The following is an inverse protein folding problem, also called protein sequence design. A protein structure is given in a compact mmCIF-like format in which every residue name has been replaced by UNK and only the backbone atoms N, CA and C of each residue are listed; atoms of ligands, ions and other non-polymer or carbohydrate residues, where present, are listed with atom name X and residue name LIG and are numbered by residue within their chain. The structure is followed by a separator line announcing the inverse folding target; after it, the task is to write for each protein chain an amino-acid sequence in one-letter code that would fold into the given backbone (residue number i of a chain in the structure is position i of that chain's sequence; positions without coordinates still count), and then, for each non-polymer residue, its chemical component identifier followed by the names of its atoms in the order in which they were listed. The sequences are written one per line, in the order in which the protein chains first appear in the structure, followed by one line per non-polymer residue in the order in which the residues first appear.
data_IF_623217986011
#
_entry.id   IF_623217986011
#
_cell.length_a   1.000
_cell.length_b   1.000
_cell.length_c   1.000
_cell.angle_alpha   90.00
_cell.angle_beta   90.00
_cell.angle_gamma   90.00
#
_symmetry.space_group_name_H-M   'P 1'
#
loop_
_entity.id
_entity.type
_entity.pdbx_description
1 polymer ?
#
# COMPACT_ATOMS: atom_id res chain seq x y z
N UNK A 1 -2.08 -9.15 -9.54
CA UNK A 1 -2.24 -10.31 -9.64
C UNK A 1 -1.99 -11.03 -7.84
N UNK A 2 -1.18 -9.88 -6.98
CA UNK A 2 -0.80 -10.16 -5.55
C UNK A 2 -2.32 -10.74 -4.82
N UNK A 3 -3.11 -9.49 -4.91
CA UNK A 3 -4.18 -8.82 -4.01
C UNK A 3 -5.20 -10.50 -4.99
N UNK A 4 -5.53 -10.93 -6.03
CA UNK A 4 -6.16 -11.95 -6.31
C UNK A 4 -5.64 -13.27 -6.46
N UNK A 5 -4.62 -13.63 -6.77
CA UNK A 5 -3.81 -15.28 -5.62
C UNK A 5 -4.03 -15.36 -4.64
N UNK A 6 -4.30 -14.03 -3.45
CA UNK A 6 -4.04 -14.09 -2.05
C UNK A 6 -5.42 -14.27 -1.93
N UNK A 7 -6.48 -13.58 -2.59
CA UNK A 7 -8.19 -13.91 -2.47
C UNK A 7 -8.13 -15.36 -2.47
N UNK A 8 -8.04 -16.26 -3.80
CA UNK A 8 -8.02 -17.43 -4.37
C UNK A 8 -7.74 -18.49 -3.55
N UNK A 9 -6.53 -17.99 -2.81
CA UNK A 9 -6.19 -18.85 -1.67
C UNK A 9 -6.75 -19.18 -0.74
N UNK A 10 -7.34 -17.73 -0.04
CA UNK A 10 -7.78 -18.16 0.67
C UNK A 10 -9.31 -17.93 0.97
N UNK A 11 -9.59 -18.31 -0.06
CA UNK A 11 -11.08 -18.04 -0.70
C UNK A 11 -11.88 -17.31 -0.18
N UNK A 12 -11.85 -16.12 -0.11
CA UNK A 12 -12.24 -15.05 0.33
C UNK A 12 -12.20 -13.94 -0.16
N UNK A 13 -13.43 -13.48 -0.35
CA UNK A 13 -13.44 -11.97 -1.13
C UNK A 13 -12.97 -10.42 -0.37
N UNK A 14 -12.51 -10.09 -0.74
CA UNK A 14 -11.78 -8.52 0.38
C UNK A 14 -12.98 -8.28 0.60
N UNK A 15 -14.15 -7.17 -0.42
CA UNK A 15 -14.99 -6.69 -0.35
C UNK A 15 -15.91 -7.35 1.04
N UNK A 16 -15.85 -8.58 1.61
CA UNK A 16 -16.98 -9.21 2.90
C UNK A 16 -16.03 -9.12 4.04
N UNK A 17 -14.44 -8.44 3.93
CA UNK A 17 -13.75 -8.35 4.99
C UNK A 17 -14.34 -6.61 5.64
N UNK A 18 -13.94 -7.30 7.17
CA UNK A 18 -13.99 -5.83 8.01
C UNK A 18 -12.92 -5.37 8.86
N UNK A 19 -12.11 -4.43 8.64
CA UNK A 19 -10.64 -4.30 9.23
C UNK A 19 -11.01 -3.24 10.56
N UNK A 20 -10.94 -4.19 11.87
CA UNK A 20 -11.01 -3.67 12.90
C UNK A 20 -9.67 -3.02 13.45
N UNK A 21 -9.76 -1.64 13.61
CA UNK A 21 -8.38 -1.02 13.93
C UNK A 21 -7.73 -1.35 14.91
N UNK A 22 -7.88 -2.41 16.39
CA UNK A 22 -7.26 -2.71 17.61
C UNK A 22 -6.46 -4.37 17.03
N UNK A 23 -6.62 -4.46 15.92
CA UNK A 23 -6.16 -6.21 15.39
C UNK A 23 -5.09 -5.50 14.21
N UNK A 24 -4.66 -4.08 13.69
CA UNK A 24 -4.38 -3.88 12.89
C UNK A 24 -2.30 -3.52 13.61
N UNK A 25 -1.44 -4.13 12.62
CA UNK A 25 -0.04 -3.81 13.28
C UNK A 25 0.70 -2.91 12.83
N UNK A 26 1.59 -2.23 13.13
CA UNK A 26 2.32 -1.04 12.45
C UNK A 26 2.35 -1.03 11.50
N UNK A 27 3.04 -2.10 10.34
CA UNK A 27 2.58 -1.64 9.05
C UNK A 27 1.39 -2.00 8.41
N UNK A 28 0.37 -2.43 9.11
CA UNK A 28 -1.03 -1.63 8.26
C UNK A 28 -1.28 -0.35 9.04
N UNK A 29 -0.99 0.09 10.28
CA UNK A 29 -1.37 1.51 10.38
C UNK A 29 -1.05 1.99 9.54
N UNK A 30 0.62 2.23 9.28
CA UNK A 30 1.75 2.62 8.10
C UNK A 30 1.05 2.82 7.03
N UNK A 31 1.04 2.33 6.46
CA UNK A 31 0.40 1.98 4.72
C UNK A 31 -1.51 2.56 4.67
N UNK A 32 -1.77 2.80 5.55
CA UNK A 32 -2.77 3.16 5.93
C UNK A 32 -3.01 4.39 5.80
N UNK A 33 -2.08 5.05 7.05
CA UNK A 33 -1.52 6.39 7.21
C UNK A 33 -1.56 6.55 5.59
N UNK A 34 -0.49 6.16 5.04
CA UNK A 34 0.08 7.05 3.54
C UNK A 34 -0.96 7.04 2.66
N UNK A 35 -1.54 6.30 2.73
CA UNK A 35 -3.06 6.03 1.80
C UNK A 35 -3.73 7.22 1.72
N UNK A 36 -4.01 7.67 3.20
CA UNK A 36 -4.92 8.63 3.66
C UNK A 36 -4.63 9.79 3.38
N UNK A 37 -2.85 10.16 3.91
CA UNK A 37 -2.55 11.37 3.48
C UNK A 37 -2.08 11.31 2.01
N UNK A 38 -1.93 10.66 1.21
CA UNK A 38 -1.56 10.67 -0.43
C UNK A 38 -3.18 10.90 -1.20
N UNK A 39 -4.47 10.71 -0.60
CA UNK A 39 -5.36 10.85 -0.74
C UNK A 39 -5.68 12.48 -0.17
N UNK A 40 -5.61 13.10 0.69
CA UNK A 40 -5.92 14.26 1.47
C UNK A 40 -4.78 15.38 0.19
N UNK A 41 -3.34 15.04 -0.24
CA UNK A 41 -2.70 15.37 -0.83
C UNK A 41 -3.19 15.89 -2.48
N UNK A 42 -3.55 14.68 -2.88
CA UNK A 42 -3.93 14.61 -4.22
C UNK A 42 -5.35 15.50 -4.27
N UNK A 43 -6.53 15.64 -3.49
CA UNK A 43 -6.92 16.31 -3.56
C UNK A 43 -7.05 17.60 -3.33
N UNK A 44 -6.21 17.94 -2.91
CA UNK A 44 -5.76 19.96 -2.63
C UNK A 44 -4.97 20.25 -3.98
N UNK A 45 -4.14 19.08 -4.30
CA UNK A 45 -3.68 19.11 -5.51
C UNK A 45 -4.65 19.49 -7.10
N UNK A 46 -5.63 18.81 -6.88
CA UNK A 46 -6.40 19.16 -7.98
C UNK A 46 -7.60 20.36 -7.55
N UNK A 47 -7.88 20.66 -6.38
CA UNK A 47 -8.48 21.68 -6.12
C UNK A 47 -7.55 22.89 -6.30
N UNK A 48 -6.09 22.93 -6.31
CA UNK A 48 -5.00 23.56 -7.02
C UNK A 48 -4.77 23.88 -8.18
N UNK A 49 -5.18 22.65 -8.95
CA UNK A 49 -5.12 22.87 -10.32
C UNK A 49 -3.33 22.59 -10.57
N UNK A 50 -2.50 22.04 -9.26
CA UNK A 50 -1.65 21.11 -9.62
C UNK A 50 -1.08 19.77 -9.86
N UNK A 51 -1.92 19.71 -11.19
CA UNK A 51 -1.76 17.97 -11.68
C UNK A 51 -0.76 17.66 -11.86
N UNK A 52 0.48 18.01 -11.72
CA UNK A 52 1.59 17.50 -11.93
C UNK A 52 2.05 17.03 -11.17
N UNK A 53 1.74 17.10 -9.99
CA UNK A 53 2.60 16.58 -8.64
C UNK A 53 1.66 15.60 -8.05
N UNK A 54 0.73 14.87 -8.73
CA UNK A 54 -0.52 14.00 -8.08
C UNK A 54 0.01 12.33 -9.19
N UNK A 55 0.99 12.43 -10.20
CA UNK A 55 1.29 11.17 -10.33
C UNK A 55 2.53 10.97 -9.36
N UNK A 56 3.25 11.59 -9.13
CA UNK A 56 4.01 11.64 -7.83
C UNK A 56 3.49 10.99 -6.35
N UNK A 57 2.70 11.40 -6.16
CA UNK A 57 1.54 11.28 -4.64
C UNK A 57 1.16 9.73 -5.00
N UNK A 58 0.92 9.07 -6.30
CA UNK A 58 0.43 7.76 -6.57
C UNK A 58 1.47 6.83 -6.55
N UNK A 59 2.23 7.35 -7.22
CA UNK A 59 3.69 6.29 -7.47
C UNK A 59 4.70 6.07 -5.91
N UNK A 60 4.22 6.74 -5.01
CA UNK A 60 5.10 7.12 -3.75
C UNK A 60 4.31 5.99 -3.30
N UNK A 61 3.39 6.54 -3.02
CA UNK A 61 1.83 5.12 -2.50
C UNK A 61 2.34 3.89 -3.32
N UNK A 62 1.96 3.78 -4.41
CA UNK A 62 2.22 2.21 -4.89
C UNK A 62 3.48 1.37 -4.50
N UNK A 63 4.78 2.52 -4.56
CA UNK A 63 5.92 1.92 -4.29
C UNK A 63 6.05 1.74 -2.78
N UNK A 64 5.32 2.86 -1.86
CA UNK A 64 5.16 2.07 -0.66
C UNK A 64 4.69 0.54 -0.06
N UNK A 65 2.97 0.64 -1.13
CA UNK A 65 2.72 -0.71 -0.81
C UNK A 65 3.56 -2.12 -1.51
N UNK A 66 3.88 -1.39 -2.20
CA UNK A 66 4.66 -3.31 -2.93
C UNK A 66 6.14 -3.48 -2.58
N UNK A 67 6.56 -2.03 -1.96
CA UNK A 67 8.44 -2.22 -2.07
C UNK A 67 8.34 -2.68 -0.39
N UNK A 68 7.31 -1.96 0.37
CA UNK A 68 7.29 -1.56 2.16
C UNK A 68 6.90 -2.89 2.47
N UNK A 69 5.35 -2.14 2.35
CA UNK A 69 4.27 -3.10 2.84
C UNK A 69 4.00 -4.58 2.16
N UNK A 70 4.12 -4.95 1.19
CA UNK A 70 4.29 -6.01 1.02
C UNK A 70 5.14 -7.08 1.08
N UNK A 71 6.57 -6.60 1.39
CA UNK A 71 7.69 -7.09 1.63
C UNK A 71 7.94 -7.40 2.78
N UNK A 72 7.79 -6.72 3.97
CA UNK A 72 7.83 -6.46 5.38
C UNK A 72 6.71 -7.38 6.02
N UNK A 73 5.68 -7.63 5.06
CA UNK A 73 4.33 -8.88 5.80
C UNK A 73 4.30 -9.99 5.12
N UNK A 74 5.52 -10.20 3.81
CA UNK A 74 5.86 -11.68 3.23
C UNK A 74 5.97 -12.92 4.25
N UNK A 75 6.32 -12.90 5.52
CA UNK A 75 6.52 -13.80 6.28
C UNK A 75 4.89 -14.46 7.20
N UNK A 76 4.02 -13.08 7.21
CA UNK A 76 2.74 -13.06 7.82
C UNK A 76 1.98 -13.19 7.05
N UNK A 77 2.50 -12.93 5.41
CA UNK A 77 1.17 -13.53 4.74
C UNK A 77 1.36 -15.10 4.04
N UNK A 78 2.79 -15.41 4.49
CA UNK A 78 2.37 -16.84 4.24
C UNK A 78 2.57 -18.19 5.45
N UNK A 79 2.87 -17.53 6.61
CA UNK A 79 2.96 -18.15 7.54
C UNK A 79 1.80 -18.11 9.10
N UNK A 80 1.36 -16.49 8.90
CA UNK A 80 0.71 -16.13 9.95
C UNK A 80 -0.67 -16.98 9.95
N UNK A 81 -1.10 -16.39 10.88
CA UNK A 81 -2.82 -17.12 10.85
C UNK A 81 -3.44 -16.73 9.63
N UNK A 82 -4.81 -17.46 9.76
CA UNK A 82 -5.91 -17.17 8.75
C UNK A 82 -6.43 -15.23 9.00
N UNK A 83 -6.42 -14.97 10.13
CA UNK A 83 -6.68 -13.67 10.21
C UNK A 83 -5.76 -13.07 10.02
N UNK A 84 -4.48 -12.67 10.22
CA UNK A 84 -2.99 -11.70 9.14
C UNK A 84 -3.41 -12.01 7.74
N UNK A 85 -3.27 -12.92 7.59
CA UNK A 85 -3.85 -13.26 6.31
C UNK A 85 -5.49 -12.56 5.44
N UNK A 86 -5.95 -12.10 5.80
CA UNK A 86 -7.39 -11.74 6.02
C UNK A 86 -6.59 -10.15 5.81
N UNK A 87 -6.56 -9.68 6.88
CA UNK A 87 -6.22 -8.29 7.13
C UNK A 87 -4.80 -7.25 6.05
N UNK A 88 -4.28 -8.70 5.94
CA UNK A 88 -3.01 -8.21 4.70
C UNK A 88 -4.00 -7.79 3.28
N UNK A 89 -4.42 -9.07 3.40
CA UNK A 89 -5.58 -9.28 1.84
C UNK A 89 -6.48 -8.00 1.63
N UNK A 90 -7.09 -7.40 2.83
CA UNK A 90 -8.32 -6.50 2.79
C UNK A 90 -7.08 -5.61 2.76
N UNK A 91 -6.18 -4.81 3.17
CA UNK A 91 -5.17 -4.10 2.95
C UNK A 91 -4.62 -3.64 1.88
N UNK A 92 -3.71 -4.35 0.87
CA UNK A 92 -3.34 -4.46 -0.34
C UNK A 92 -4.90 -4.34 -0.74
N UNK A 93 -5.75 -4.72 -1.58
CA UNK A 93 -6.99 -4.71 -2.04
C UNK A 93 -7.36 -3.04 -2.08
N UNK A 94 -7.34 -2.43 -0.43
CA UNK A 94 -7.98 -1.32 -0.12
C UNK A 94 -7.23 -0.23 -0.57
N UNK A 95 -5.82 -0.02 -0.56
CA UNK A 95 -4.60 0.56 -0.74
C UNK A 95 -4.73 0.61 -2.31
N UNK A 96 -4.47 -0.54 -3.09
CA UNK A 96 -4.73 -0.99 -4.89
C UNK A 96 -6.14 0.00 -5.26
N UNK A 97 -7.09 -0.45 -4.71
CA UNK A 97 -8.28 0.26 -5.04
C UNK A 97 -8.43 1.76 -5.08
N UNK A 98 -7.79 2.85 -3.80
CA UNK A 98 -7.95 3.61 -3.45
C UNK A 98 -7.25 4.32 -4.41
N UNK A 99 -5.73 3.83 -4.90
CA UNK A 99 -5.36 4.28 -5.77
C UNK A 99 -4.89 4.19 -7.28
N UNK A 100 -5.96 3.44 -7.28
CA UNK A 100 -6.51 3.45 -9.06
C UNK A 100 -7.88 4.71 -9.12
N UNK A 101 -8.53 5.00 -8.34
CA UNK A 101 -9.17 6.20 -8.05
C UNK A 101 -8.74 7.20 -8.30
N UNK A 102 -7.55 7.61 -7.57
CA UNK A 102 -6.44 8.95 -7.59
C UNK A 102 -6.04 8.76 -8.91
N UNK A 103 -5.49 7.89 -9.76
CA UNK A 103 -4.61 7.83 -10.66
C UNK A 103 -5.43 7.91 -11.79
N UNK A 104 -7.23 7.08 -11.84
CA UNK A 104 -7.82 7.11 -12.95
C UNK A 104 -8.18 8.55 -13.64
N UNK A 105 -8.13 9.45 -13.12
CA UNK A 105 -7.79 10.72 -14.19
C UNK A 105 -6.56 11.40 -15.11
N UNK A 106 -5.48 10.56 -14.30
CA UNK A 106 -3.86 11.12 -15.20
C UNK A 106 -4.28 10.03 -15.62
N UNK A 107 -4.20 8.82 -16.05
CA UNK A 107 -3.85 7.68 -16.78
C UNK A 107 -5.27 6.52 -16.89
N UNK A 108 -5.92 6.96 -17.43
CA UNK A 108 -7.32 6.11 -17.54
C UNK A 108 -7.17 5.01 -18.27
N UNK A 109 -6.58 5.04 -18.98
CA UNK A 109 -6.63 3.34 -19.88
C UNK A 109 -6.07 2.24 -18.89
N UNK A 110 -4.59 2.60 -18.43
CA UNK A 110 -4.27 1.23 -17.26
C UNK A 110 -4.76 1.42 -15.90
N UNK A 111 -6.11 2.37 -15.60
CA UNK A 111 -6.38 1.98 -14.42
C UNK A 111 -7.83 1.40 -14.65
N UNK A 112 -8.33 1.60 -15.77
CA UNK A 112 -9.47 0.91 -16.20
C UNK A 112 -8.86 -0.49 -16.52
N UNK A 113 -7.99 -0.72 -17.08
CA UNK A 113 -7.38 -2.36 -17.51
C UNK A 113 -7.44 -2.69 -16.18
N UNK A 114 -6.35 -2.27 -15.06
CA UNK A 114 -6.00 -2.97 -14.01
C UNK A 114 -8.24 -3.15 -13.12
N UNK A 115 -8.46 -2.10 -13.32
CA UNK A 115 -10.21 -2.12 -12.43
C UNK A 115 -10.73 -3.55 -13.08
N UNK A 116 -10.88 -3.71 -14.33
CA UNK A 116 -11.05 -4.64 -14.75
C UNK A 116 -10.92 -5.84 -14.49
N UNK A 117 -9.98 -5.67 -14.78
CA UNK A 117 -9.40 -7.35 -13.71
C UNK A 117 -9.64 -7.51 -12.47
N UNK A 118 -9.62 -6.70 -11.75
CA UNK A 118 -10.75 -6.56 -9.96
C UNK A 118 -12.14 -6.90 -10.35
N UNK A 119 -12.17 -5.90 -10.92
CA UNK A 119 -14.04 -6.21 -11.16
C UNK A 119 -14.39 -7.68 -11.64
N UNK A 120 -13.99 -8.48 -12.64
CA UNK A 120 -13.81 -9.68 -13.24
C UNK A 120 -14.00 -10.46 -12.26
N UNK A 121 -12.81 -10.47 -10.70
CA UNK A 121 -12.76 -11.39 -10.10
C UNK A 121 -13.74 -10.98 -8.90
N UNK A 122 -13.75 -9.47 -8.39
CA UNK A 122 -14.11 -9.59 -6.83
C UNK A 122 -15.86 -9.39 -7.06
N UNK A 123 -16.39 -9.48 -8.50
CA UNK A 123 -17.62 -8.73 -8.93
C UNK A 123 -18.57 -7.45 -8.28
N UNK A 124 -17.13 -6.70 -9.05
CA UNK A 124 -17.33 -5.13 -8.53
C UNK A 124 -18.69 -4.66 -9.17
N UNK A 125 -19.37 -4.08 -8.89
CA UNK A 125 -20.70 -3.45 -9.65
C UNK A 125 -20.58 -3.03 -10.46
N UNK A 126 -19.68 -1.41 -10.51
CA UNK A 126 -19.49 -0.79 -11.25
C UNK A 126 -18.94 -0.98 -12.28
N UNK A 127 -19.20 -0.15 -13.97
CA UNK A 127 -18.71 -0.68 -14.77
C UNK A 127 -17.30 -0.17 -15.31
N UNK A 128 -17.10 0.62 -15.00
CA UNK A 128 -16.04 1.52 -15.20
C UNK A 128 -15.15 2.16 -14.08
N UNK A 129 -13.74 2.10 -13.52
CA UNK A 129 -13.51 2.92 -12.41
C UNK A 129 -13.54 4.57 -12.23
N UNK A 130 -14.23 5.12 -13.85
CA UNK A 130 -14.43 6.23 -14.44
C UNK A 130 -16.08 6.61 -13.38
N UNK A 131 -16.30 5.34 -13.29
CA UNK A 131 -18.08 5.52 -12.29
C UNK A 131 -18.18 5.59 -11.10
N UNK A 132 -17.13 5.48 -10.79
CA UNK A 132 -16.64 5.32 -8.73
C UNK A 132 -16.49 6.70 -8.31
N UNK A 133 -16.59 7.27 -7.39
CA UNK A 133 -16.51 8.28 -6.65
C UNK A 133 -15.20 8.77 -6.34
N UNK A 134 -14.93 9.94 -6.03
CA UNK A 134 -13.28 10.19 -5.78
C UNK A 134 -13.47 9.87 -4.14
N UNK A 135 -12.19 9.17 -3.78
CA UNK A 135 -11.81 8.59 -2.85
C UNK A 135 -11.85 9.42 -1.41
N UNK A 136 -12.23 9.64 -0.58
CA UNK A 136 -12.44 10.54 1.06
C UNK A 136 -11.05 9.83 1.78
N UNK A 137 -10.31 10.92 2.47
CA UNK A 137 -9.67 10.13 3.31
C UNK A 137 -10.43 10.41 5.08
N UNK A 138 -10.15 9.50 5.49
CA UNK A 138 -10.21 9.71 7.61
C UNK A 138 -8.50 10.32 8.02
N UNK A 139 -8.91 11.58 8.72
CA UNK A 139 -7.85 12.63 9.23
C UNK A 139 -7.35 11.66 10.29
N UNK A 140 -8.26 10.82 11.13
CA UNK A 140 -8.03 9.99 12.61
C UNK A 140 -6.90 8.80 11.93
N UNK A 141 -6.79 8.42 10.52
CA UNK A 141 -5.92 7.81 10.04
C UNK A 141 -4.42 7.77 9.78
N UNK A 142 -4.59 9.54 10.31
CA UNK A 142 -3.45 9.90 9.33
C UNK A 142 -2.33 10.20 10.91
N UNK A 143 -1.27 9.66 10.77
CA UNK A 143 -0.40 9.54 11.59
C UNK A 143 1.06 9.57 10.88
N UNK A 144 1.45 11.36 10.94
CA UNK A 144 2.37 12.00 10.60
C UNK A 144 3.72 11.36 11.36
N UNK A 145 3.90 11.19 12.84
CA UNK A 145 4.84 10.80 13.21
C UNK A 145 4.82 9.42 13.09
N UNK A 146 4.26 8.47 12.44
CA UNK A 146 4.47 6.77 12.06
C UNK A 146 5.48 6.95 10.55
N UNK A 147 4.55 7.89 10.05
CA UNK A 147 5.44 7.96 8.53
C UNK A 147 6.41 8.11 8.51
N UNK A 148 6.96 9.17 9.24
CA UNK A 148 8.24 9.58 9.89
C UNK A 148 9.13 8.86 10.10
N UNK A 149 8.62 7.94 11.15
CA UNK A 149 9.61 7.09 11.54
C UNK A 149 9.73 6.37 10.74
N UNK A 150 8.95 5.38 10.09
CA UNK A 150 9.04 4.45 9.60
C UNK A 150 9.90 4.78 8.50
N UNK A 151 9.95 6.15 7.44
CA UNK A 151 10.71 6.40 7.02
C UNK A 151 12.42 6.44 6.75
N UNK A 152 12.52 7.44 8.81
CA UNK A 152 13.57 7.09 9.18
C UNK A 152 14.17 5.64 9.13
N UNK A 153 13.34 4.49 9.68
CA UNK A 153 13.98 3.07 9.76
C UNK A 153 14.45 2.83 8.29
N UNK A 154 13.08 2.75 7.41
CA UNK A 154 13.60 2.34 5.51
C UNK A 154 15.05 3.56 5.19
N UNK A 155 15.29 4.30 5.82
CA UNK A 155 16.57 5.00 5.16
C UNK A 155 17.90 4.84 6.29
N UNK A 156 17.95 4.38 7.14
CA UNK A 156 18.48 3.09 8.24
C UNK A 156 19.00 1.69 7.78
N UNK A 157 18.23 1.54 7.00
CA UNK A 157 18.14 -0.38 6.19
C UNK A 157 18.97 0.11 5.05
N UNK A 158 18.37 0.55 4.55
CA UNK A 158 18.84 0.98 3.25
C UNK A 158 20.47 1.31 3.34
N UNK A 159 20.71 2.50 4.29
CA UNK A 159 22.48 2.49 4.64
C UNK A 159 23.38 1.61 4.84
N UNK A 160 22.30 0.77 5.72
CA UNK A 160 23.00 -0.47 6.07
C UNK A 160 23.20 -1.66 5.26
N UNK A 161 22.35 -1.91 4.25
CA UNK A 161 22.57 -2.67 2.66
C UNK A 161 23.24 -2.08 2.07
N UNK A 162 23.40 -0.96 1.77
CA UNK A 162 24.39 0.09 1.11
C UNK A 162 26.08 -0.72 1.74
N UNK A 163 25.64 -0.09 2.82
CA UNK A 163 27.40 -0.13 3.33
C UNK A 163 28.27 -1.61 3.62
N UNK A 164 27.06 -2.67 3.41
CA UNK A 164 27.07 -4.28 3.29
C UNK A 164 27.57 -4.93 1.67
N UNK A 165 27.03 -3.76 1.10
CA UNK A 165 27.01 -4.44 -0.83
C UNK A 165 29.00 -3.12 -0.83
N UNK A 166 29.38 -2.44 -0.05
CA UNK A 166 30.61 -2.00 -0.53
C UNK A 166 31.73 -2.49 -0.29
N UNK A 167 31.39 -3.42 1.01
CA UNK A 167 32.35 -4.90 1.59
C UNK A 167 32.24 -6.13 0.90
N UNK A 168 31.27 -6.09 0.08
CA UNK A 168 30.90 -7.71 -0.47
C UNK A 168 30.49 -8.73 0.60
N UNK A 169 29.64 -8.12 1.68
CA UNK A 169 29.04 -8.96 3.12
C UNK A 169 27.80 -9.00 2.38
N UNK A 170 27.55 -10.22 2.12
CA UNK A 170 25.76 -10.99 2.44
C UNK A 170 25.23 -10.22 3.33
N UNK A 171 23.77 -10.51 2.97
CA UNK A 171 23.04 -9.86 4.11
C UNK A 171 22.57 -11.13 5.39
N UNK A 172 22.84 -12.08 5.03
CA UNK A 172 23.10 -13.27 5.67
C UNK A 172 23.62 -13.68 6.62
N UNK A 173 25.27 -12.63 6.49
CA UNK A 173 26.36 -12.72 7.62
C UNK A 173 26.07 -11.51 9.02
N UNK A 174 25.72 -11.98 10.43
CA UNK A 174 25.46 -11.53 11.46
C UNK A 174 26.32 -10.23 11.40
N UNK A 175 26.17 -9.41 11.51
CA UNK A 175 26.99 -8.24 12.23
C UNK A 175 27.09 -8.16 13.72
N UNK A 176 28.30 -7.70 13.97
CA UNK A 176 28.04 -7.18 15.86
C UNK A 176 27.32 -6.19 16.02
N UNK A 177 27.39 -5.09 15.21
CA UNK A 177 26.30 -3.47 15.58
C UNK A 177 26.20 -2.90 14.71
N UNK A 178 25.09 -1.88 14.81
CA UNK A 178 25.17 -0.65 13.55
C UNK A 178 24.94 0.22 14.66
N UNK A 179 26.30 1.33 14.16
CA UNK A 179 26.73 2.63 14.54
C UNK A 179 25.97 4.01 13.92
N UNK A 180 24.70 4.57 14.03
CA UNK A 180 23.99 5.26 13.25
C UNK A 180 24.33 7.25 13.65
#
# INVERSE_FOLDING_TARGET
KYAIDMAKNLKVNPLDLQLEKNKLDVEELHILSKLNSAISNATEFFDDYRLNEIPWQVEELFLELSRTYIQSTREKSSMGSEEDKKIILHTVYNVLFESLKLFAPIAPFITEMIYQNLRHEFKLKEESVHLLGWPKYDDDLIDKNLEESMQAVSEVMQSALAAREKIHLGVRWPLKEIVI
#
